data_IF_284421762739
#
_entry.id   IF_284421762739
#
_cell.length_a   1.000
_cell.length_b   1.000
_cell.length_c   1.000
_cell.angle_alpha   90.00
_cell.angle_beta   90.00
_cell.angle_gamma   90.00
#
_symmetry.space_group_name_H-M   'P 1'
#
loop_
_entity.id
_entity.type
_entity.pdbx_description
1 polymer ?
#
# COMPACT_ATOMS: atom_id res chain seq x y z
N UNK A 1 3.96 3.20 -28.73
CA UNK A 1 3.41 3.01 -26.75
C UNK A 1 2.59 3.81 -27.04
N UNK A 2 2.09 4.93 -27.50
CA UNK A 2 1.13 5.62 -27.34
C UNK A 2 -0.32 5.18 -27.79
N UNK A 3 -0.67 4.03 -28.92
CA UNK A 3 -1.43 3.54 -29.35
C UNK A 3 -2.91 2.66 -29.01
N UNK A 4 -1.80 1.96 -28.09
CA UNK A 4 -2.00 0.89 -27.36
C UNK A 4 -3.15 1.60 -25.77
N UNK A 5 -2.47 2.66 -25.48
CA UNK A 5 -3.27 3.40 -24.48
C UNK A 5 -4.87 3.71 -24.76
N UNK A 6 -5.00 4.38 -25.68
CA UNK A 6 -6.07 4.99 -26.90
C UNK A 6 -7.19 4.16 -26.94
N UNK A 7 -6.41 2.74 -27.31
CA UNK A 7 -7.59 1.19 -27.38
C UNK A 7 -8.23 0.89 -25.95
N UNK A 8 -7.30 1.20 -24.98
CA UNK A 8 -7.93 0.72 -23.68
C UNK A 8 -8.65 1.44 -23.02
N UNK A 9 -8.38 2.43 -23.64
CA UNK A 9 -9.18 3.95 -22.60
C UNK A 9 -10.68 3.52 -23.66
N UNK A 10 -11.20 3.52 -24.51
CA UNK A 10 -12.28 3.15 -25.15
C UNK A 10 -12.82 2.08 -24.73
N UNK A 11 -11.93 0.94 -24.33
CA UNK A 11 -12.70 -0.28 -23.86
C UNK A 11 -13.88 0.32 -22.14
N UNK A 12 -13.63 1.22 -21.48
CA UNK A 12 -13.83 2.09 -20.33
C UNK A 12 -14.53 2.84 -20.03
N UNK A 13 -14.40 3.73 -21.23
CA UNK A 13 -15.51 5.19 -21.20
C UNK A 13 -16.69 4.90 -22.08
N UNK A 14 -17.69 4.46 -21.31
CA UNK A 14 -19.27 4.42 -21.49
C UNK A 14 -19.49 6.06 -22.04
N UNK A 15 -19.35 6.20 -23.88
CA UNK A 15 -19.91 7.43 -24.09
C UNK A 15 -19.67 7.54 -25.99
N UNK A 16 -20.94 7.04 -26.29
CA UNK A 16 -21.44 7.64 -27.86
C UNK A 16 -20.77 7.32 -29.08
N UNK A 17 -21.01 6.13 -29.33
CA UNK A 17 -20.32 5.51 -30.59
C UNK A 17 -21.24 4.31 -30.76
N UNK A 18 -22.58 4.87 -31.63
CA UNK A 18 -23.30 3.85 -32.36
C UNK A 18 -22.56 2.44 -33.11
N UNK A 19 -22.39 1.14 -32.09
CA UNK A 19 -22.24 0.28 -32.98
C UNK A 19 -23.24 -0.30 -32.98
N UNK A 20 -23.66 -1.84 -33.82
CA UNK A 20 -24.57 -2.26 -34.01
C UNK A 20 -25.02 -3.12 -32.27
N UNK A 21 -26.15 -3.22 -32.62
CA UNK A 21 -26.83 -3.69 -31.78
C UNK A 21 -26.47 -5.21 -31.22
N UNK A 22 -25.28 -5.40 -30.40
CA UNK A 22 -25.47 -6.48 -29.57
C UNK A 22 -26.12 -6.37 -28.54
N UNK A 23 -26.89 -7.05 -27.35
CA UNK A 23 -27.47 -7.15 -26.58
C UNK A 23 -26.33 -7.18 -25.85
N UNK A 24 -26.62 -5.60 -25.14
CA UNK A 24 -26.25 -5.38 -24.19
C UNK A 24 -26.48 -5.59 -22.65
N UNK A 25 -25.67 -6.82 -21.95
CA UNK A 25 -25.81 -7.07 -20.65
C UNK A 25 -25.93 -6.18 -20.01
N UNK A 26 -26.79 -5.88 -19.30
CA UNK A 26 -27.60 -4.91 -18.10
C UNK A 26 -26.48 -4.75 -17.00
N UNK A 27 -25.69 -3.81 -16.16
CA UNK A 27 -24.44 -3.78 -15.32
C UNK A 27 -25.20 -4.96 -14.52
N UNK A 28 -26.30 -5.49 -14.12
CA UNK A 28 -27.01 -6.45 -13.32
C UNK A 28 -26.66 -8.13 -13.70
N UNK A 29 -26.29 -8.08 -14.81
CA UNK A 29 -25.96 -9.35 -15.17
C UNK A 29 -24.43 -9.36 -15.20
N UNK A 30 -23.53 -8.75 -14.81
CA UNK A 30 -22.12 -9.15 -14.88
C UNK A 30 -22.14 -9.99 -13.69
N UNK A 31 -21.56 -10.96 -13.03
CA UNK A 31 -21.15 -12.15 -12.27
C UNK A 31 -20.00 -10.86 -11.36
N UNK A 32 -20.63 -10.59 -9.97
CA UNK A 32 -19.77 -10.01 -9.19
C UNK A 32 -18.39 -10.26 -8.50
N UNK A 33 -17.18 -10.03 -8.68
CA UNK A 33 -16.07 -10.39 -8.49
C UNK A 33 -16.00 -10.30 -6.70
N UNK A 34 -14.65 -11.28 -6.52
CA UNK A 34 -15.06 -11.35 -4.79
C UNK A 34 -14.72 -10.54 -4.37
N UNK A 35 -14.04 -8.91 -4.12
CA UNK A 35 -14.23 -7.67 -3.70
C UNK A 35 -15.18 -7.07 -3.63
N UNK A 36 -16.21 -7.08 -4.84
CA UNK A 36 -17.45 -7.26 -4.88
C UNK A 36 -18.48 -7.13 -3.89
N UNK A 37 -18.44 -8.75 -3.86
CA UNK A 37 -18.95 -9.89 -3.00
C UNK A 37 -18.85 -9.24 -1.05
N UNK A 38 -17.25 -9.12 -0.90
CA UNK A 38 -17.22 -8.83 0.44
C UNK A 38 -17.80 -7.43 0.41
N UNK A 39 -17.68 -6.45 0.25
CA UNK A 39 -17.55 -5.35 -0.09
C UNK A 39 -19.45 -5.01 0.84
N UNK A 40 -20.08 -6.08 -0.39
CA UNK A 40 -20.97 -6.08 0.02
C UNK A 40 -21.81 -6.65 0.84
N UNK A 41 -21.52 -7.79 1.04
CA UNK A 41 -21.69 -8.41 2.55
C UNK A 41 -20.96 -7.36 3.71
N UNK A 42 -19.86 -6.63 3.72
CA UNK A 42 -19.55 -5.79 4.82
C UNK A 42 -20.65 -4.44 4.64
N UNK A 43 -21.22 -3.92 3.72
CA UNK A 43 -22.33 -2.95 3.79
C UNK A 43 -23.43 -3.36 4.11
N UNK A 44 -23.99 -4.62 3.91
CA UNK A 44 -25.43 -5.33 4.19
C UNK A 44 -25.44 -5.44 5.91
N UNK A 45 -24.05 -6.27 6.39
CA UNK A 45 -23.91 -6.19 7.66
C UNK A 45 -23.67 -5.03 8.07
N UNK A 46 -23.67 -3.91 8.00
CA UNK A 46 -23.48 -2.49 8.57
C UNK A 46 -22.24 -2.47 9.03
N UNK A 47 -21.20 -3.27 8.90
CA UNK A 47 -19.46 -3.18 9.06
C UNK A 47 -19.11 -2.15 8.55
N UNK A 48 -19.29 -2.02 7.73
CA UNK A 48 -18.91 -0.29 6.63
C UNK A 48 -19.22 0.64 6.40
N UNK A 49 -19.57 1.95 6.93
CA UNK A 49 -20.78 2.66 5.91
C UNK A 49 -20.34 3.42 4.50
N UNK A 50 -18.96 2.84 4.25
CA UNK A 50 -18.57 4.05 3.21
C UNK A 50 -17.32 3.19 2.63
N UNK A 51 -17.55 3.02 1.18
CA UNK A 51 -16.28 2.49 0.76
C UNK A 51 -15.02 3.44 0.61
N UNK A 52 -14.02 2.92 1.24
CA UNK A 52 -12.47 3.80 1.31
C UNK A 52 -11.50 2.97 0.46
N UNK A 53 -11.32 3.49 -0.56
CA UNK A 53 -10.12 2.62 -1.49
C UNK A 53 -8.94 3.74 -1.80
N UNK A 54 -7.43 3.17 -2.12
CA UNK A 54 -6.41 4.08 -1.93
C UNK A 54 -5.31 3.37 -3.30
N UNK A 55 -5.04 4.43 -3.93
CA UNK A 55 -3.76 3.64 -5.13
C UNK A 55 -2.72 4.39 -4.24
N UNK A 56 -1.34 3.49 -4.00
CA UNK A 56 -0.30 4.33 -3.22
C UNK A 56 0.97 3.79 -4.03
N UNK A 57 0.77 4.56 -5.08
CA UNK A 57 2.26 4.73 -6.05
C UNK A 57 3.21 5.00 -5.43
N UNK A 58 4.17 4.44 -5.43
CA UNK A 58 6.21 4.95 -5.37
C UNK A 58 6.42 5.85 -6.30
N UNK A 59 6.87 6.70 -6.39
CA UNK A 59 7.16 7.85 -7.10
C UNK A 59 8.39 7.88 -7.62
N UNK A 60 8.80 6.76 -8.12
CA UNK A 60 10.34 6.40 -8.41
C UNK A 60 10.37 6.12 -9.94
N UNK A 61 9.44 6.09 -10.38
CA UNK A 61 9.57 5.88 -12.10
C UNK A 61 7.99 6.25 -12.62
N UNK A 62 7.72 6.03 -14.77
CA UNK A 62 6.62 6.04 -14.94
C UNK A 62 5.40 5.01 -14.81
N UNK A 63 4.33 5.05 -14.44
CA UNK A 63 3.57 4.19 -14.51
C UNK A 63 3.73 3.05 -15.86
N UNK A 64 2.99 1.70 -15.66
CA UNK A 64 2.84 0.83 -16.67
C UNK A 64 1.36 0.18 -16.90
N UNK A 65 1.13 -0.44 -17.59
CA UNK A 65 -0.07 -0.67 -17.22
C UNK A 65 -0.93 -1.58 -16.38
N UNK A 66 0.13 -2.09 -15.81
CA UNK A 66 0.05 -2.92 -14.28
C UNK A 66 -0.68 -1.97 -13.12
N UNK A 67 -0.15 -0.79 -13.06
CA UNK A 67 -0.49 0.47 -12.18
C UNK A 67 -1.83 0.72 -12.91
N UNK A 68 -2.36 0.75 -14.33
CA UNK A 68 -3.55 1.52 -15.01
C UNK A 68 -4.53 0.83 -14.81
N UNK A 69 -4.43 -0.89 -14.53
CA UNK A 69 -5.34 -1.92 -14.14
C UNK A 69 -5.62 -1.38 -12.56
N UNK A 70 -4.94 -1.27 -11.57
CA UNK A 70 -4.88 -1.14 -10.34
C UNK A 70 -5.27 0.33 -10.11
N UNK A 71 -5.38 1.52 -10.70
CA UNK A 71 -6.14 3.18 -10.67
C UNK A 71 -7.33 2.48 -10.83
N UNK A 72 -7.53 1.76 -12.30
CA UNK A 72 -9.30 1.20 -12.50
C UNK A 72 -9.87 0.58 -11.63
N UNK A 73 -9.11 -0.22 -10.73
CA UNK A 73 -9.83 -1.25 -9.88
C UNK A 73 -10.19 -0.06 -8.72
N UNK A 74 -9.27 0.46 -8.19
CA UNK A 74 -9.39 1.29 -7.18
C UNK A 74 -10.28 1.99 -6.99
N UNK A 75 -9.75 3.28 -7.76
CA UNK A 75 -10.98 4.19 -7.94
C UNK A 75 -12.49 3.88 -8.61
N UNK A 76 -12.67 2.74 -9.77
CA UNK A 76 -13.81 2.11 -10.44
C UNK A 76 -14.62 1.69 -8.79
N UNK A 77 -14.39 0.65 -8.30
CA UNK A 77 -15.07 0.42 -6.98
C UNK A 77 -15.36 1.78 -6.05
N UNK A 78 -14.33 2.52 -5.70
CA UNK A 78 -14.91 3.65 -4.99
C UNK A 78 -16.25 4.57 -6.18
N UNK A 79 -16.03 4.70 -6.79
CA UNK A 79 -17.13 5.41 -7.99
C UNK A 79 -18.46 4.34 -7.85
N UNK A 80 -18.44 3.18 -8.04
CA UNK A 80 -19.45 2.39 -8.19
C UNK A 80 -20.36 1.95 -6.98
N UNK A 81 -19.47 2.37 -5.82
CA UNK A 81 -20.07 2.12 -4.32
C UNK A 81 -20.73 4.17 -3.60
N UNK A 82 -20.11 4.82 -4.32
CA UNK A 82 -20.42 6.26 -3.83
C UNK A 82 -19.44 6.27 -2.86
N UNK A 83 -18.32 6.11 -2.77
CA UNK A 83 -17.18 6.24 -1.94
C UNK A 83 -15.97 6.89 -2.38
N UNK A 84 -14.82 6.66 -1.60
CA UNK A 84 -13.81 7.73 -2.09
C UNK A 84 -12.50 6.77 -2.41
N UNK A 85 -11.70 7.66 -3.71
CA UNK A 85 -10.42 6.84 -3.42
C UNK A 85 -9.09 8.11 -3.26
N UNK A 86 -8.21 7.75 -2.12
CA UNK A 86 -6.88 8.43 -2.16
C UNK A 86 -5.84 8.35 -2.73
N UNK A 87 -5.26 9.26 -3.30
CA UNK A 87 -4.25 9.21 -4.07
C UNK A 87 -3.13 9.62 -2.62
N UNK A 88 -2.42 8.32 -2.70
CA UNK A 88 -1.18 8.33 -1.52
C UNK A 88 -0.33 8.17 -2.00
N UNK A 89 1.04 8.89 -2.44
CA UNK A 89 2.42 8.19 -2.53
C UNK A 89 3.30 7.68 -1.45
N UNK A 90 3.50 6.65 -1.52
CA UNK A 90 4.39 6.14 -0.42
C UNK A 90 6.05 6.44 -0.65
N UNK A 91 6.24 7.39 -0.76
CA UNK A 91 7.65 8.09 -0.59
C UNK A 91 8.40 8.18 0.37
N UNK A 92 9.06 7.00 0.25
CA UNK A 92 9.99 6.22 1.67
C UNK A 92 11.40 6.56 1.01
N UNK A 93 11.94 6.59 -0.22
CA UNK A 93 13.12 6.37 -0.55
C UNK A 93 13.24 7.40 -1.13
N UNK A 94 14.07 8.27 -0.49
CA UNK A 94 14.45 9.95 -1.15
C UNK A 94 15.35 9.82 -2.04
N UNK A 95 16.10 8.78 -2.61
CA UNK A 95 17.81 8.44 -3.44
C UNK A 95 16.46 8.14 -4.81
N UNK A 96 15.36 7.77 -4.51
CA UNK A 96 14.78 7.10 -5.89
C UNK A 96 13.57 7.48 -6.10
N UNK A 97 13.24 8.97 -5.40
CA UNK A 97 11.87 9.62 -5.84
C UNK A 97 11.94 10.84 -5.91
N UNK A 98 11.36 11.58 -7.51
CA UNK A 98 11.73 12.71 -7.88
C UNK A 98 10.24 13.30 -8.31
N UNK A 99 9.68 14.41 -7.84
CA UNK A 99 8.81 15.45 -8.14
C UNK A 99 8.07 15.00 -9.99
N UNK A 100 9.31 15.17 -10.83
CA UNK A 100 8.93 14.48 -12.01
C UNK A 100 8.10 13.31 -12.36
N UNK A 101 8.53 12.17 -10.95
CA UNK A 101 7.61 11.20 -11.52
C UNK A 101 6.07 11.19 -10.58
N UNK A 102 5.81 12.68 -9.32
CA UNK A 102 4.97 12.62 -8.90
C UNK A 102 3.96 13.35 -9.73
N UNK A 103 4.16 14.35 -10.92
CA UNK A 103 3.78 15.44 -11.34
C UNK A 103 2.98 14.48 -12.95
N UNK A 104 4.00 13.23 -13.17
CA UNK A 104 3.35 12.31 -14.06
C UNK A 104 2.44 11.25 -13.78
N UNK A 105 2.54 10.55 -12.58
CA UNK A 105 1.64 9.80 -12.09
C UNK A 105 0.04 10.61 -11.98
N UNK A 106 -0.22 11.75 -11.45
CA UNK A 106 -1.06 12.49 -11.17
C UNK A 106 -1.74 12.91 -12.61
N UNK A 107 -0.83 13.42 -13.29
CA UNK A 107 -1.44 13.26 -14.89
C UNK A 107 -2.05 11.64 -15.62
N UNK A 108 -1.22 11.27 -15.49
CA UNK A 108 -1.99 9.49 -15.47
C UNK A 108 -3.33 9.46 -15.00
N UNK A 109 -3.62 9.68 -13.55
CA UNK A 109 -4.83 9.18 -12.98
C UNK A 109 -6.25 10.31 -13.29
N UNK A 110 -5.21 11.48 -13.33
CA UNK A 110 -6.54 12.49 -14.63
C UNK A 110 -6.66 12.00 -15.72
N UNK A 111 -5.73 11.39 -16.80
CA UNK A 111 -5.92 10.97 -17.93
C UNK A 111 -6.83 9.78 -17.72
N UNK A 112 -6.93 8.66 -17.34
CA UNK A 112 -7.40 7.67 -16.71
C UNK A 112 -9.20 7.97 -16.89
N UNK A 113 -9.53 8.95 -16.36
CA UNK A 113 -10.92 9.90 -15.65
C UNK A 113 -11.08 9.37 -14.22
N UNK A 114 -10.04 10.03 -13.53
CA UNK A 114 -10.54 9.79 -12.29
C UNK A 114 -10.28 10.85 -11.25
N UNK A 115 -10.36 11.43 -10.04
CA UNK A 115 -10.27 12.25 -9.31
C UNK A 115 -10.15 12.12 -8.27
N UNK A 116 -9.56 12.59 -6.95
CA UNK A 116 -9.90 12.30 -5.67
C UNK A 116 -10.23 13.56 -5.33
N UNK A 117 -10.47 13.41 -3.84
CA UNK A 117 -10.80 14.77 -2.89
C UNK A 117 -9.65 14.95 -2.17
N UNK A 118 -9.29 16.01 -1.84
CA UNK A 118 -8.47 16.96 -1.20
C UNK A 118 -7.05 16.88 -2.08
N UNK A 119 -5.95 17.12 -1.03
CA UNK A 119 -4.66 16.89 -1.49
C UNK A 119 -4.47 15.46 -1.50
N UNK A 120 -3.08 15.34 -2.48
CA UNK A 120 -2.88 13.93 -2.68
C UNK A 120 -1.97 13.87 -1.06
N UNK A 121 -1.84 12.66 -0.12
CA UNK A 121 -1.04 12.04 0.61
C UNK A 121 0.44 11.87 0.82
N UNK A 122 1.10 11.76 1.34
CA UNK A 122 1.99 11.62 1.03
C UNK A 122 2.62 10.71 2.86
N UNK A 123 3.63 9.23 2.41
CA UNK A 123 3.84 8.97 3.80
C UNK A 123 5.16 9.75 4.06
N UNK A 124 5.49 10.02 3.92
CA UNK A 124 6.30 11.06 4.49
C UNK A 124 6.00 11.66 5.57
N UNK A 125 4.96 12.49 4.94
CA UNK A 125 4.71 13.86 6.40
C UNK A 125 3.80 13.16 7.54
N UNK A 126 4.21 11.65 7.60
CA UNK A 126 3.41 11.00 9.33
C UNK A 126 4.76 10.24 9.54
N UNK A 127 6.33 10.68 9.47
CA UNK A 127 7.70 9.58 9.56
C UNK A 127 7.67 10.22 11.06
N UNK A 128 7.32 11.28 11.65
CA UNK A 128 7.62 11.77 13.32
C UNK A 128 6.36 10.97 14.02
N UNK A 129 4.85 11.27 13.91
CA UNK A 129 4.18 9.94 13.93
C UNK A 129 4.59 8.31 13.72
N UNK A 130 4.63 7.57 13.12
CA UNK A 130 5.39 6.52 12.97
C UNK A 130 6.31 5.95 13.92
N UNK A 131 7.25 7.22 14.07
CA UNK A 131 8.47 6.77 14.95
C UNK A 131 8.15 6.85 16.70
N UNK A 132 6.82 7.69 16.81
CA UNK A 132 6.12 7.86 18.00
C UNK A 132 5.58 6.50 17.99
N UNK A 133 4.82 6.12 17.27
CA UNK A 133 4.18 4.98 17.56
C UNK A 133 4.74 3.82 17.83
N UNK A 134 6.00 3.39 16.71
CA UNK A 134 7.26 2.77 17.10
C UNK A 134 7.41 2.77 18.74
N UNK A 135 7.82 3.75 19.36
CA UNK A 135 7.93 3.73 20.98
C UNK A 135 6.95 3.50 21.35
N UNK A 136 5.83 3.51 21.14
CA UNK A 136 4.25 2.89 21.72
C UNK A 136 4.45 1.38 21.64
N UNK A 137 5.10 0.65 20.16
CA UNK A 137 4.61 -0.58 19.57
C UNK A 137 6.19 -1.06 21.22
N UNK A 138 6.99 -0.52 21.30
CA UNK A 138 8.39 -1.16 22.13
C UNK A 138 7.89 -0.85 23.43
N UNK A 139 6.93 0.17 23.83
CA UNK A 139 6.75 0.23 25.48
C UNK A 139 5.98 -0.48 25.75
N UNK A 140 4.77 -0.93 24.78
CA UNK A 140 3.90 -2.47 24.93
C UNK A 140 4.50 -3.84 25.04
N UNK A 141 5.95 -3.91 24.54
CA UNK A 141 6.39 -5.19 24.67
C UNK A 141 6.12 -6.06 23.25
N UNK A 142 5.97 -4.96 22.46
CA UNK A 142 5.30 -5.10 20.71
C UNK A 142 6.70 -5.34 19.86
N UNK A 143 7.40 -4.74 19.74
CA UNK A 143 8.00 -4.31 19.36
C UNK A 143 9.46 -4.55 19.80
N UNK A 144 11.24 -4.68 19.35
CA UNK A 144 12.18 -4.73 19.58
C UNK A 144 13.50 -4.21 18.89
N UNK A 145 14.36 -3.55 19.55
CA UNK A 145 15.66 -3.51 18.28
C UNK A 145 16.87 -5.08 18.39
N UNK A 146 16.57 -5.37 17.26
CA UNK A 146 17.58 -6.02 16.88
C UNK A 146 18.62 -5.91 16.04
N UNK A 147 19.88 -6.54 16.29
CA UNK A 147 21.12 -6.82 15.87
C UNK A 147 21.69 -7.40 14.29
N UNK A 148 20.60 -8.48 14.59
CA UNK A 148 21.04 -9.37 12.96
C UNK A 148 21.55 -9.14 11.97
N UNK A 149 22.43 -9.09 11.48
CA UNK A 149 22.91 -8.79 9.83
C UNK A 149 21.38 -9.40 8.72
N UNK A 150 21.53 -8.65 7.83
CA UNK A 150 20.61 -8.96 6.72
C UNK A 150 20.23 -10.82 7.01
N UNK A 151 21.80 -11.45 6.74
CA UNK A 151 21.81 -12.63 5.95
C UNK A 151 21.42 -13.53 7.49
N UNK A 152 21.47 -13.00 8.71
CA UNK A 152 21.29 -13.83 9.79
C UNK A 152 20.01 -13.74 10.06
N UNK A 153 18.77 -12.27 9.53
CA UNK A 153 17.53 -12.46 9.88
C UNK A 153 17.13 -13.25 8.48
N UNK A 154 17.55 -13.45 7.23
CA UNK A 154 16.89 -14.55 6.36
C UNK A 154 17.01 -15.53 7.10
N UNK A 155 18.17 -16.20 7.94
CA UNK A 155 18.62 -17.82 8.22
C UNK A 155 17.68 -18.01 9.69
N UNK A 156 17.12 -16.82 10.41
CA UNK A 156 16.07 -17.08 11.42
C UNK A 156 14.86 -16.52 10.73
N UNK A 157 14.24 -16.32 9.72
CA UNK A 157 12.98 -15.93 9.05
C UNK A 157 12.62 -17.40 8.90
N UNK A 158 13.06 -18.39 8.68
CA UNK A 158 12.67 -19.41 8.07
C UNK A 158 11.90 -19.27 6.28
N UNK A 159 11.58 -20.29 5.97
CA UNK A 159 10.91 -20.23 4.11
C UNK A 159 9.17 -20.29 4.38
N UNK A 160 8.70 -20.62 2.95
CA UNK A 160 7.26 -21.11 2.94
C UNK A 160 6.89 -22.42 3.46
N UNK A 161 7.90 -23.21 3.63
CA UNK A 161 7.73 -24.57 4.00
C UNK A 161 8.41 -25.02 5.47
N UNK A 162 9.57 -23.99 5.95
CA UNK A 162 10.20 -24.39 7.24
C UNK A 162 9.93 -23.24 8.09
N UNK A 163 9.44 -23.22 9.15
CA UNK A 163 9.28 -22.25 10.57
C UNK A 163 10.23 -21.61 10.87
N UNK A 164 10.05 -20.52 11.31
CA UNK A 164 11.11 -19.28 11.84
C UNK A 164 11.58 -19.65 13.14
N UNK A 165 12.56 -19.10 12.99
CA UNK A 165 12.90 -18.86 14.50
C UNK A 165 12.98 -17.75 15.36
N UNK A 166 12.88 -17.88 16.58
CA UNK A 166 13.08 -16.21 17.38
C UNK A 166 14.54 -15.73 17.15
N UNK A 167 14.40 -14.36 17.20
CA UNK A 167 16.16 -13.81 17.21
C UNK A 167 16.65 -14.13 18.74
N UNK A 168 17.73 -14.10 19.08
CA UNK A 168 18.23 -13.67 20.43
C UNK A 168 18.02 -12.42 20.95
N UNK A 169 17.99 -11.45 20.13
CA UNK A 169 17.47 -10.18 20.44
C UNK A 169 15.81 -10.07 21.29
N UNK A 170 15.18 -10.79 20.56
CA UNK A 170 13.54 -10.91 21.14
C UNK A 170 13.17 -10.15 22.12
N UNK A 171 13.94 -10.59 23.00
CA UNK A 171 13.74 -10.68 24.74
C UNK A 171 14.24 -9.24 25.15
N UNK A 172 14.93 -8.59 24.40
CA UNK A 172 15.17 -7.47 25.12
C UNK A 172 14.48 -6.51 25.32
N UNK A 173 14.90 -5.89 26.67
CA UNK A 173 14.07 -4.83 27.59
C UNK A 173 13.44 -3.67 26.70
N UNK A 174 12.02 -3.16 26.71
CA UNK A 174 11.85 -1.98 26.57
C UNK A 174 12.52 -1.05 26.41
N UNK A 175 13.37 -0.52 27.63
CA UNK A 175 14.09 0.65 28.04
C UNK A 175 15.19 0.62 26.91
N UNK A 176 15.98 -0.39 27.26
CA UNK A 176 17.12 -1.14 26.24
C UNK A 176 17.00 -0.63 24.46
N UNK A 177 15.50 -0.79 24.14
CA UNK A 177 15.40 -1.31 23.01
C UNK A 177 14.63 0.22 22.46
N UNK A 178 14.06 1.32 23.39
CA UNK A 178 13.67 3.07 22.84
C UNK A 178 15.15 3.40 23.06
N UNK A 179 16.33 3.10 23.96
CA UNK A 179 17.57 3.67 24.10
C UNK A 179 18.31 3.23 22.15
N UNK A 180 18.26 1.92 22.11
CA UNK A 180 19.12 2.10 20.70
C UNK A 180 18.55 2.91 19.75
N UNK A 181 16.84 2.88 19.38
CA UNK A 181 15.72 3.23 18.46
C UNK A 181 16.36 4.67 18.74
N UNK A 182 16.45 5.27 19.82
CA UNK A 182 16.81 6.89 19.71
C UNK A 182 18.79 7.11 19.06
N UNK A 183 19.03 6.24 19.62
CA UNK A 183 20.60 6.03 18.82
C UNK A 183 20.21 6.10 17.63
N UNK A 184 19.88 5.21 16.79
CA UNK A 184 19.55 4.90 15.21
C UNK A 184 19.33 6.32 14.71
N UNK A 185 17.87 7.01 15.53
CA UNK A 185 17.57 7.88 14.93
C UNK A 185 18.44 9.44 14.87
N UNK A 186 19.22 9.50 15.99
CA UNK A 186 20.33 10.38 16.00
C UNK A 186 21.61 10.11 15.14
N UNK A 187 21.84 8.59 14.20
CA UNK A 187 22.73 8.54 13.19
C UNK A 187 23.91 7.76 14.08
N UNK A 188 24.03 7.53 15.02
CA UNK A 188 25.08 7.30 16.07
C UNK A 188 25.09 5.47 15.98
N UNK A 189 24.50 5.04 15.12
CA UNK A 189 24.38 3.60 14.86
C UNK A 189 24.44 3.38 13.22
N UNK A 190 25.55 2.82 12.68
CA UNK A 190 25.45 2.82 11.54
C UNK A 190 24.65 1.94 10.72
N UNK A 191 24.24 2.52 9.37
CA UNK A 191 23.13 1.97 9.21
C UNK A 191 23.33 0.02 8.23
N UNK A 192 22.23 0.22 8.59
CA UNK A 192 22.33 -1.47 8.53
C UNK A 192 22.61 -2.35 10.01
N UNK A 193 23.60 -1.81 10.52
CA UNK A 193 23.77 -2.42 11.93
C UNK A 193 22.57 -3.19 12.97
N UNK A 194 21.56 -2.45 12.85
CA UNK A 194 20.51 -2.66 13.52
C UNK A 194 18.99 -2.31 12.66
N UNK A 195 17.80 -2.84 13.51
CA UNK A 195 16.78 -2.87 12.67
C UNK A 195 15.56 -3.12 13.67
N UNK A 196 14.60 -2.22 13.71
CA UNK A 196 13.20 -2.24 14.63
C UNK A 196 12.42 -3.25 14.20
N UNK A 197 11.87 -4.42 14.87
CA UNK A 197 11.09 -5.86 14.64
C UNK A 197 10.09 -5.73 14.97
N UNK A 198 9.08 -6.22 15.08
CA UNK A 198 7.62 -6.61 15.37
C UNK A 198 8.05 -7.98 16.53
N UNK A 199 7.03 -8.20 17.35
CA UNK A 199 7.28 -9.59 17.83
C UNK A 199 5.87 -10.18 17.59
N UNK A 200 6.12 -10.33 16.07
CA UNK A 200 5.16 -11.60 15.41
C UNK A 200 5.61 -12.78 15.76
N UNK A 201 4.32 -13.88 15.49
CA UNK A 201 5.13 -15.21 15.99
C UNK A 201 5.81 -15.65 14.67
N UNK A 202 6.61 -16.64 14.90
CA UNK A 202 7.40 -16.74 14.12
C UNK A 202 6.90 -17.87 13.88
N UNK A 203 5.94 -18.60 14.12
CA UNK A 203 5.18 -19.93 13.68
C UNK A 203 4.32 -19.98 12.19
N UNK A 204 3.78 -18.68 12.64
CA UNK A 204 2.54 -18.26 12.01
C UNK A 204 2.87 -18.51 10.34
N UNK A 205 1.96 -19.15 9.98
CA UNK A 205 1.83 -19.37 8.27
C UNK A 205 1.58 -18.52 7.50
N UNK A 206 1.35 -17.11 7.94
CA UNK A 206 1.08 -16.39 7.04
C UNK A 206 2.33 -14.84 7.22
#
# INVERSE_FOLDING_TARGET
MLFVYQELAKLYTCGSAKLPKQRTMTDTDKPMNFIQQIINADIESGRIKEVVTRFPPEPNGYLHIGHAKSICLNFGLATQYGGRCNLRFDDTNPEAEDQTFVDAIIDDVNWLGFTWEGEPCYASDYFDQLYDWAKVLIKENKAYVCELSAEEIRQFRGTLTEVGSNSPFRQRSPEESLKLLELMRLGEIDEGAMTLRAKIDMASPN
#
